data_IF_655211735085
#
_entry.id   IF_655211735085
#
_cell.length_a   1.000
_cell.length_b   1.000
_cell.length_c   1.000
_cell.angle_alpha   90.00
_cell.angle_beta   90.00
_cell.angle_gamma   90.00
#
_symmetry.space_group_name_H-M   'P 1'
#
loop_
_entity.id
_entity.type
_entity.pdbx_description
1 polymer ?
#
# COMPACT_ATOMS: atom_id res chain seq x y z
N UNK A 1 0.19 4.01 6.74
CA UNK A 1 0.34 2.82 6.81
C UNK A 1 -0.33 2.17 6.31
N UNK A 2 -0.01 0.94 5.88
CA UNK A 2 -0.33 -0.48 5.41
C UNK A 2 0.22 -1.26 6.19
N UNK A 3 -0.74 -2.39 6.05
CA UNK A 3 -0.83 -3.73 6.71
C UNK A 3 0.28 -4.70 5.12
N UNK A 4 1.20 -5.31 5.81
CA UNK A 4 1.84 -6.64 4.98
C UNK A 4 2.07 -7.81 5.46
N UNK A 5 2.68 -8.55 5.09
CA UNK A 5 2.62 -10.16 5.43
C UNK A 5 3.63 -10.54 5.49
N UNK A 6 4.45 -11.10 5.70
CA UNK A 6 6.26 -11.35 5.74
C UNK A 6 5.73 -12.77 5.09
N UNK A 7 6.59 -13.68 4.58
CA UNK A 7 6.66 -15.13 4.16
C UNK A 7 6.70 -16.22 5.65
N UNK A 8 6.60 -15.43 6.71
CA UNK A 8 6.87 -16.18 7.77
C UNK A 8 5.38 -16.27 8.82
N UNK A 9 4.20 -16.17 7.70
CA UNK A 9 3.11 -15.64 8.21
C UNK A 9 2.92 -14.19 9.70
N UNK A 10 4.08 -13.27 9.36
CA UNK A 10 3.94 -12.34 10.50
C UNK A 10 3.80 -11.07 9.90
N UNK A 11 1.91 -10.53 10.44
CA UNK A 11 1.68 -9.21 9.89
C UNK A 11 2.70 -8.05 10.58
N UNK A 12 2.77 -7.46 9.86
CA UNK A 12 3.81 -5.90 10.42
C UNK A 12 2.98 -4.93 9.37
N UNK A 13 2.99 -3.51 9.84
CA UNK A 13 3.01 -2.27 9.35
C UNK A 13 3.67 -1.73 8.73
N UNK A 14 3.92 -1.08 7.52
CA UNK A 14 4.88 -0.15 7.06
C UNK A 14 4.38 1.63 6.64
N UNK A 15 4.87 1.97 6.70
CA UNK A 15 5.06 3.38 6.24
C UNK A 15 4.66 3.39 4.53
N UNK A 16 3.64 3.75 3.94
CA UNK A 16 3.54 3.20 2.24
C UNK A 16 4.17 5.10 1.54
N UNK A 17 4.38 5.58 2.22
CA UNK A 17 5.09 7.04 1.83
C UNK A 17 6.82 7.28 2.09
N UNK A 18 7.06 5.83 2.59
CA UNK A 18 8.32 5.50 2.76
C UNK A 18 8.69 4.50 1.65
N UNK A 19 8.13 3.93 0.34
CA UNK A 19 8.67 2.94 -0.15
C UNK A 19 8.66 3.15 -1.22
N UNK A 20 10.22 3.26 -1.43
CA UNK A 20 10.81 3.72 -2.41
C UNK A 20 10.45 2.83 -3.87
N UNK A 21 10.86 1.74 -3.76
CA UNK A 21 10.07 0.67 -5.26
C UNK A 21 10.04 -0.44 -4.46
N UNK A 22 8.80 -1.31 -5.26
CA UNK A 22 8.41 -2.96 -5.07
C UNK A 22 9.09 -3.43 -6.41
N UNK A 23 9.09 -4.53 -6.79
CA UNK A 23 9.52 -5.60 -7.26
C UNK A 23 9.29 -6.88 -7.46
N UNK A 24 8.83 -7.67 -8.42
CA UNK A 24 7.89 -9.16 -7.76
C UNK A 24 8.71 -10.34 -8.47
N UNK A 25 9.85 -10.72 -7.86
CA UNK A 25 10.41 -12.05 -7.81
C UNK A 25 10.84 -12.85 -6.74
N UNK A 26 10.66 -14.37 -7.27
CA UNK A 26 8.82 -14.48 -7.46
C UNK A 26 8.16 -14.04 -6.70
N UNK A 27 8.24 -13.54 -5.47
CA UNK A 27 7.66 -12.96 -4.21
C UNK A 27 8.14 -11.67 -4.45
N UNK A 28 7.09 -10.16 -3.38
CA UNK A 28 7.23 -9.04 -3.97
C UNK A 28 8.31 -8.68 -2.57
N UNK A 29 9.07 -8.02 -3.12
CA UNK A 29 10.65 -7.24 -2.21
C UNK A 29 9.74 -5.61 -2.40
N UNK A 30 9.65 -5.37 -1.04
CA UNK A 30 9.61 -3.92 -0.49
C UNK A 30 10.58 -3.12 -0.24
N UNK A 31 11.18 -2.32 -1.01
CA UNK A 31 12.57 -1.18 -0.53
C UNK A 31 11.81 0.17 -0.26
N UNK A 32 12.66 0.74 1.00
CA UNK A 32 12.04 1.24 1.96
C UNK A 32 13.11 2.87 1.38
N UNK A 33 12.98 3.97 1.28
CA UNK A 33 13.58 5.16 1.21
C UNK A 33 15.25 4.86 2.37
N UNK A 34 14.90 4.44 3.12
CA UNK A 34 16.21 3.72 4.26
C UNK A 34 16.90 2.90 3.53
N UNK A 35 17.05 1.97 2.95
CA UNK A 35 17.60 1.03 1.63
C UNK A 35 17.16 -0.16 2.70
N UNK A 36 16.21 -0.12 3.65
CA UNK A 36 15.51 -1.27 4.05
C UNK A 36 14.61 -2.22 2.88
N UNK A 37 14.67 -3.70 3.15
CA UNK A 37 14.36 -4.43 2.30
C UNK A 37 13.32 -5.06 3.42
N UNK A 38 12.02 -5.29 2.42
CA UNK A 38 10.96 -6.39 2.95
C UNK A 38 10.81 -7.26 2.06
N UNK A 39 10.49 -8.23 1.85
CA UNK A 39 9.68 -10.02 0.98
C UNK A 39 8.60 -9.84 2.01
N UNK A 40 7.73 -9.83 1.17
CA UNK A 40 6.32 -10.06 1.46
C UNK A 40 5.70 -10.82 0.43
N UNK A 41 4.57 -11.48 0.70
CA UNK A 41 3.24 -12.72 0.06
C UNK A 41 2.44 -12.08 -0.59
N UNK A 42 2.06 -10.60 -0.83
CA UNK A 42 1.13 -9.74 -1.53
C UNK A 42 1.64 -9.67 -2.52
N UNK A 43 0.71 -9.37 -3.48
CA UNK A 43 1.07 -9.07 -5.13
C UNK A 43 1.59 -7.38 -4.80
N UNK A 44 2.18 -6.98 -5.88
CA UNK A 44 2.12 -5.48 -6.29
C UNK A 44 0.72 -4.55 -6.01
N UNK A 45 0.13 -5.39 -7.07
CA UNK A 45 -1.46 -4.76 -7.32
C UNK A 45 -2.20 -4.87 -5.68
N UNK A 46 -2.37 -5.79 -4.64
CA UNK A 46 -2.64 -5.64 -3.58
C UNK A 46 -1.86 -4.35 -3.25
N UNK A 47 -1.19 -4.00 -3.00
CA UNK A 47 -0.14 -3.48 -1.88
C UNK A 47 -0.65 -1.55 -2.45
N UNK A 48 -0.40 -1.62 -3.94
CA UNK A 48 -1.67 -0.67 -4.13
C UNK A 48 -2.67 -0.01 -4.24
N UNK A 49 -3.09 -1.38 -3.96
CA UNK A 49 -4.63 -1.17 -3.68
C UNK A 49 -4.81 -0.40 -2.10
N UNK A 50 -3.94 -1.27 -1.49
CA UNK A 50 -3.75 -0.73 0.59
C UNK A 50 -3.30 0.47 0.18
N UNK A 51 -2.41 1.46 -0.84
CA UNK A 51 -1.99 2.38 -0.48
C UNK A 51 -3.42 3.20 -0.99
N UNK A 52 -3.37 3.16 -2.14
CA UNK A 52 -4.42 3.56 -2.31
C UNK A 52 -6.01 3.94 -1.43
N UNK A 53 -6.51 3.09 -0.83
CA UNK A 53 -7.55 3.05 -0.16
C UNK A 53 -6.64 3.56 1.12
N UNK A 54 -5.69 3.43 1.79
CA UNK A 54 -4.98 4.43 2.96
C UNK A 54 -4.84 5.94 2.52
N UNK A 55 -4.68 6.33 1.52
CA UNK A 55 -4.72 7.44 1.06
C UNK A 55 -6.13 8.43 1.04
N UNK A 56 -7.37 7.83 0.38
CA UNK A 56 -8.53 8.34 0.68
C UNK A 56 -9.05 8.36 2.14
N UNK A 57 -8.32 7.20 3.03
CA UNK A 57 -9.35 7.66 4.22
C UNK A 57 -7.92 8.61 4.92
N UNK A 58 -6.55 8.95 4.61
CA UNK A 58 -6.58 9.98 5.12
C UNK A 58 -6.70 11.66 4.47
N UNK A 59 -7.25 11.67 3.39
CA UNK A 59 -7.87 13.02 2.81
C UNK A 59 -9.19 12.52 2.55
N UNK A 60 -10.41 12.70 3.20
CA UNK A 60 -11.52 12.57 2.66
C UNK A 60 -12.47 13.53 1.83
N UNK A 61 -11.61 13.61 0.55
CA UNK A 61 -11.97 14.37 -0.61
C UNK A 61 -13.75 14.34 -0.07
N UNK A 62 -13.80 15.42 -0.07
CA UNK A 62 -15.50 16.44 0.08
C UNK A 62 -16.15 15.96 -1.31
N UNK A 63 -16.41 14.92 -2.15
CA UNK A 63 -17.07 14.45 -3.20
C UNK A 63 -18.09 15.66 -2.91
N UNK A 64 -18.54 16.72 -3.53
CA UNK A 64 -19.65 17.18 -4.12
C UNK A 64 -20.55 16.51 -4.40
N UNK A 65 -21.49 16.22 -3.90
CA UNK A 65 -22.17 14.91 -4.75
C UNK A 65 -22.99 15.84 -5.93
N UNK A 66 -22.27 15.63 -7.06
CA UNK A 66 -23.20 16.54 -8.33
C UNK A 66 -24.69 15.68 -7.87
N UNK A 67 -25.64 16.70 -7.73
CA UNK A 67 -27.04 16.56 -7.83
C UNK A 67 -27.31 16.22 -9.13
N UNK A 68 -27.17 15.02 -9.50
CA UNK A 68 -28.47 14.88 -10.55
C UNK A 68 -30.02 14.92 -10.41
N UNK A 69 -29.81 16.15 -10.78
CA UNK A 69 -31.47 16.89 -10.56
C UNK A 69 -31.80 16.05 -11.89
N UNK A 70 -32.60 15.10 -11.45
CA UNK A 70 -34.10 14.82 -12.39
C UNK A 70 -35.64 15.34 -12.22
#
# INVERSE_FOLDING_TARGET
MIKVTRLNDKIFTINSDLIEMMEETPDTVITLTGGNKFVVSESIEVLIGRIVEFRRNCFPICKEKESTKL
#
